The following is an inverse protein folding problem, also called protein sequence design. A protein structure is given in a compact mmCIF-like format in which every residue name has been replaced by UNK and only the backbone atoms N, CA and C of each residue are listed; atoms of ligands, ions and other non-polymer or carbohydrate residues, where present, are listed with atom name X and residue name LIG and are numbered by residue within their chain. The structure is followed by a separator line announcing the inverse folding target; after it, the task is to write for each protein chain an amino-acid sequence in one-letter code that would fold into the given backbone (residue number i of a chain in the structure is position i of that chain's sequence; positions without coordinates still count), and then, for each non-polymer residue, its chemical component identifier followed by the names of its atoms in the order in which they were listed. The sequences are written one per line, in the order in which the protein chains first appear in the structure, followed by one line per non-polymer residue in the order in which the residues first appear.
data_IF_714490478095
#
_entry.id   IF_714490478095
#
_cell.length_a   1.000
_cell.length_b   1.000
_cell.length_c   1.000
_cell.angle_alpha   90.00
_cell.angle_beta   90.00
_cell.angle_gamma   90.00
#
_symmetry.space_group_name_H-M   'P 1'
#
loop_
_entity.id
_entity.type
_entity.pdbx_description
1 polymer ?
#
# COMPACT_ATOMS: atom_id res chain seq x y z
N UNK A 1 -6.36 -18.57 3.06
CA UNK A 1 -4.75 -18.26 2.86
C UNK A 1 -3.79 -18.49 1.59
N UNK A 2 -3.36 -17.13 1.53
CA UNK A 2 -2.57 -16.43 0.14
C UNK A 2 -1.40 -17.37 0.38
N UNK A 3 -1.10 -18.17 -1.03
CA UNK A 3 0.65 -18.70 -0.97
C UNK A 3 1.46 -18.03 -0.67
N UNK A 4 2.76 -17.50 -0.11
CA UNK A 4 3.81 -17.15 0.55
C UNK A 4 4.49 -17.25 -0.75
N UNK A 5 4.79 -17.80 -1.53
CA UNK A 5 5.30 -18.31 -2.62
C UNK A 5 4.72 -17.77 -3.65
N UNK A 6 5.94 -17.60 -4.87
CA UNK A 6 5.47 -16.96 -5.94
C UNK A 6 4.53 -17.74 -7.05
N UNK A 7 3.93 -17.37 -6.98
CA UNK A 7 2.58 -17.46 -8.03
C UNK A 7 2.62 -17.75 -9.48
N UNK A 8 1.93 -19.03 -9.98
CA UNK A 8 1.87 -19.14 -11.54
C UNK A 8 2.26 -18.16 -12.55
N UNK A 9 1.64 -17.25 -12.25
CA UNK A 9 2.01 -15.67 -12.50
C UNK A 9 3.60 -15.07 -13.43
N UNK A 10 4.40 -15.83 -12.17
CA UNK A 10 5.83 -15.20 -11.56
C UNK A 10 5.65 -13.73 -11.09
N UNK A 11 3.86 -13.01 -10.85
CA UNK A 11 3.96 -11.98 -10.11
C UNK A 11 4.14 -11.76 -8.84
N UNK A 12 5.01 -11.63 -8.25
CA UNK A 12 5.13 -11.37 -6.61
C UNK A 12 4.40 -9.74 -5.89
N UNK A 13 3.55 -10.08 -5.00
CA UNK A 13 3.09 -8.82 -4.26
C UNK A 13 3.12 -8.37 -2.82
N UNK A 14 3.23 -7.59 -2.80
CA UNK A 14 3.84 -6.84 -1.15
C UNK A 14 3.22 -6.00 -0.73
N UNK A 15 2.65 -5.96 0.59
CA UNK A 15 2.03 -4.89 1.54
C UNK A 15 3.37 -4.40 2.41
N UNK A 16 2.87 -2.95 2.51
CA UNK A 16 4.42 -2.70 3.60
C UNK A 16 4.25 -1.35 4.20
N UNK A 17 4.81 -1.35 5.38
CA UNK A 17 4.68 0.83 6.03
C UNK A 17 5.79 0.93 6.24
N UNK A 18 6.26 1.80 5.90
CA UNK A 18 7.51 3.01 6.08
C UNK A 18 7.75 3.34 6.95
N UNK A 19 7.04 3.20 7.95
CA UNK A 19 7.19 3.62 9.74
C UNK A 19 6.87 5.12 9.74
N UNK A 20 6.48 5.80 10.75
CA UNK A 20 6.50 6.98 10.95
C UNK A 20 7.42 7.72 10.01
N UNK A 21 7.17 8.32 9.11
CA UNK A 21 7.86 9.23 8.07
C UNK A 21 7.59 11.04 8.13
N UNK A 22 8.74 12.00 8.13
CA UNK A 22 8.03 13.30 8.25
C UNK A 22 7.69 13.52 6.14
N UNK A 23 6.31 13.34 6.19
CA UNK A 23 5.48 13.68 5.20
C UNK A 23 4.84 14.93 5.35
N UNK A 24 4.25 15.70 4.29
CA UNK A 24 2.89 16.60 4.52
C UNK A 24 1.83 16.07 5.02
N UNK A 25 1.84 14.49 4.92
CA UNK A 25 0.62 14.12 5.48
C UNK A 25 -0.24 14.91 6.88
N UNK A 26 0.81 15.19 7.94
CA UNK A 26 0.41 15.73 8.84
C UNK A 26 0.55 17.89 9.46
N UNK A 27 0.34 18.24 8.03
CA UNK A 27 0.89 19.76 7.49
C UNK A 27 -0.24 20.20 8.41
N UNK A 28 -1.10 20.05 8.29
CA UNK A 28 -2.59 20.63 8.71
C UNK A 28 -3.03 19.60 10.47
N UNK A 29 -2.13 19.07 10.73
CA UNK A 29 -2.53 18.67 11.86
C UNK A 29 -2.75 19.38 13.32
N UNK A 30 -2.03 20.47 13.33
CA UNK A 30 -2.18 21.51 14.22
C UNK A 30 -4.12 22.13 14.35
N UNK A 31 -4.40 22.42 13.22
CA UNK A 31 -5.61 22.92 12.56
C UNK A 31 -7.15 22.02 12.97
N UNK A 32 -6.63 20.74 13.35
CA UNK A 32 -7.50 19.61 13.41
C UNK A 32 -8.00 18.66 15.03
N UNK A 33 -6.24 18.59 15.16
CA UNK A 33 -6.43 17.69 16.67
C UNK A 33 -6.30 18.94 17.67
N UNK A 34 -5.44 19.43 17.96
CA UNK A 34 -4.81 20.06 19.17
C UNK A 34 -3.82 21.24 19.25
N UNK A 35 -3.94 22.47 19.13
CA UNK A 35 -2.91 23.47 19.14
C UNK A 35 -1.47 23.08 19.80
N UNK A 36 -0.45 23.14 18.96
CA UNK A 36 0.91 23.10 19.38
C UNK A 36 1.49 21.26 19.13
N UNK A 37 0.24 20.67 18.15
CA UNK A 37 1.22 19.09 17.63
C UNK A 37 2.29 19.75 17.07
N UNK A 38 2.64 20.30 15.91
CA UNK A 38 3.53 20.27 14.48
C UNK A 38 4.57 20.94 15.80
N UNK A 39 4.54 21.57 17.04
CA UNK A 39 5.74 21.78 18.00
C UNK A 39 5.99 20.60 18.40
N UNK A 40 5.50 19.92 19.07
CA UNK A 40 5.51 18.36 19.50
C UNK A 40 6.29 17.75 18.01
N UNK A 41 5.67 17.46 16.97
CA UNK A 41 6.63 16.96 16.28
C UNK A 41 8.05 17.08 15.52
N UNK A 42 7.81 18.57 15.65
CA UNK A 42 9.12 19.08 15.48
C UNK A 42 10.23 19.20 16.28
N UNK A 43 10.03 19.10 17.22
CA UNK A 43 10.78 18.75 18.59
C UNK A 43 11.26 17.81 19.25
N UNK A 44 10.34 16.99 19.21
CA UNK A 44 10.34 15.70 20.04
C UNK A 44 10.02 14.22 18.88
N UNK A 45 9.30 14.60 17.66
CA UNK A 45 9.16 13.60 16.83
C UNK A 45 10.36 13.28 16.18
N UNK A 46 11.35 14.29 16.20
CA UNK A 46 12.48 13.94 15.45
C UNK A 46 13.62 12.83 15.58
N UNK A 47 13.04 12.35 16.84
CA UNK A 47 13.72 11.08 17.52
C UNK A 47 13.14 10.18 16.66
N UNK A 48 11.93 10.18 16.72
CA UNK A 48 10.88 8.47 15.99
C UNK A 48 10.23 8.72 14.81
N UNK A 49 10.66 10.19 14.05
CA UNK A 49 10.21 9.98 12.78
C UNK A 49 11.39 9.64 11.45
N UNK A 50 10.97 9.24 11.24
CA UNK A 50 11.95 8.73 9.75
C UNK A 50 12.11 9.53 9.02
N UNK A 51 13.37 10.40 8.34
CA UNK A 51 13.40 10.63 6.76
C UNK A 51 13.05 9.97 5.64
N UNK A 52 11.84 11.01 4.41
CA UNK A 52 11.75 10.12 4.04
C UNK A 52 12.49 9.07 2.78
N UNK A 53 14.04 9.45 2.94
CA UNK A 53 14.75 8.79 2.69
C UNK A 53 14.97 7.22 3.35
N UNK A 54 14.98 6.92 4.53
CA UNK A 54 14.66 6.64 5.46
C UNK A 54 13.19 5.34 5.27
N UNK A 55 11.95 5.77 5.66
CA UNK A 55 10.51 5.77 4.68
C UNK A 55 11.03 4.70 3.80
N UNK A 56 11.35 5.04 2.73
CA UNK A 56 11.34 4.72 1.35
C UNK A 56 12.35 3.58 1.26
N UNK A 57 13.30 2.86 1.75
CA UNK A 57 13.85 1.66 2.35
C UNK A 57 12.83 0.58 1.99
N UNK A 58 12.17 0.17 2.80
CA UNK A 58 10.87 -1.32 2.55
C UNK A 58 10.20 -1.13 1.31
N UNK A 59 9.94 -0.03 1.13
CA UNK A 59 9.26 -0.27 -0.82
C UNK A 59 11.05 -0.49 -1.97
N UNK A 60 11.60 0.15 -1.27
CA UNK A 60 12.58 -0.01 -2.66
C UNK A 60 13.67 -1.62 -1.84
N UNK A 61 13.66 -1.92 -1.29
CA UNK A 61 13.54 -3.45 -0.58
C UNK A 61 13.05 -4.32 -0.92
N UNK A 62 11.18 -4.52 -1.28
CA UNK A 62 10.57 -4.89 -1.67
C UNK A 62 10.26 -5.31 -2.99
N UNK A 63 11.00 -4.20 -3.75
CA UNK A 63 11.16 -3.96 -5.37
C UNK A 63 12.86 -4.66 -6.35
N UNK A 64 13.34 -4.49 -5.10
CA UNK A 64 14.79 -4.92 -5.96
C UNK A 64 15.53 -5.94 -5.03
N UNK A 65 15.48 -6.36 -3.84
CA UNK A 65 16.06 -7.51 -2.75
C UNK A 65 15.81 -8.98 -3.78
N UNK A 66 16.71 -9.72 -4.04
CA UNK A 66 16.44 -11.54 -4.39
C UNK A 66 16.13 -12.06 -3.43
N UNK A 67 16.05 -11.31 -2.13
CA UNK A 67 15.53 -12.19 -0.81
C UNK A 67 14.12 -12.24 -0.96
N UNK A 68 13.41 -11.00 -1.12
CA UNK A 68 12.11 -10.66 -1.14
C UNK A 68 11.34 -11.28 -2.52
N UNK A 69 12.33 -11.45 -3.21
CA UNK A 69 11.98 -11.46 -4.71
C UNK A 69 11.20 -13.38 -4.89
N UNK A 70 11.70 -14.01 -4.00
CA UNK A 70 11.22 -15.30 -3.57
C UNK A 70 9.90 -15.27 -2.98
N UNK A 71 9.39 -14.30 -2.07
CA UNK A 71 8.04 -14.14 -1.29
C UNK A 71 7.02 -13.61 -1.97
N UNK A 72 5.98 -13.90 -1.90
CA UNK A 72 4.53 -13.26 -2.69
C UNK A 72 3.57 -13.01 -0.87
N UNK A 73 2.64 -12.19 -1.43
CA UNK A 73 1.62 -11.83 0.19
C UNK A 73 1.71 -11.12 1.39
N UNK A 74 3.06 -10.88 1.13
CA UNK A 74 3.84 -10.84 2.65
C UNK A 74 3.66 -8.96 3.21
N UNK A 75 3.20 -9.07 4.68
CA UNK A 75 3.37 -7.42 5.20
C UNK A 75 5.15 -7.41 5.83
N UNK A 76 5.43 -6.10 5.21
CA UNK A 76 6.76 -5.84 5.36
C UNK A 76 6.49 -4.27 6.20
N UNK A 77 7.25 -4.00 7.68
CA UNK A 77 7.81 -3.37 8.12
C UNK A 77 9.49 -3.07 8.02
N UNK A 78 10.32 -2.44 8.32
CA UNK A 78 11.50 -1.87 8.32
C UNK A 78 12.29 -3.19 7.41
N UNK A 79 12.00 -3.42 6.28
CA UNK A 79 12.98 -4.39 5.13
C UNK A 79 12.93 -5.44 5.91
N UNK A 80 11.66 -5.98 6.11
CA UNK A 80 11.73 -7.69 7.08
C UNK A 80 10.34 -7.58 7.13
N UNK A 81 9.83 -9.03 7.13
CA UNK A 81 8.48 -9.76 7.22
C UNK A 81 8.20 -9.18 8.61
N UNK A 82 6.84 -9.11 8.84
CA UNK A 82 6.03 -8.24 10.05
C UNK A 82 4.55 -9.04 9.75
N UNK A 83 4.41 -9.63 11.30
CA UNK A 83 2.81 -10.24 11.34
C UNK A 83 1.98 -8.37 11.43
N UNK A 84 1.32 -8.41 10.45
CA UNK A 84 0.16 -7.73 10.19
C UNK A 84 -1.14 -7.24 11.23
N UNK A 85 -1.92 -6.76 11.42
CA UNK A 85 -2.54 -6.55 12.48
C UNK A 85 -3.69 -7.91 11.98
N UNK A 86 -4.63 -8.15 13.56
CA UNK A 86 -5.29 -9.40 12.82
C UNK A 86 -6.84 -8.85 11.97
N UNK A 87 -7.48 -7.64 11.75
CA UNK A 87 -7.62 -6.92 11.05
C UNK A 87 -7.93 -7.16 9.35
N UNK A 88 -6.35 -7.09 9.11
CA UNK A 88 -5.61 -6.88 8.06
C UNK A 88 -5.55 -8.21 7.81
N UNK A 89 -5.79 -9.36 8.11
CA UNK A 89 -5.66 -11.14 7.70
C UNK A 89 -7.18 -11.54 7.65
N UNK A 90 -7.84 -10.91 7.64
CA UNK A 90 -9.16 -11.28 7.61
C UNK A 90 -9.62 -11.71 5.65
N UNK A 91 -9.39 -12.48 5.30
CA UNK A 91 -9.25 -13.35 4.04
C UNK A 91 -11.52 -12.69 3.71
N UNK A 92 -11.95 -12.84 4.73
CA UNK A 92 -13.28 -12.79 4.34
C UNK A 92 -13.61 -11.11 3.57
N UNK A 93 -13.42 -10.47 4.95
CA UNK A 93 -13.23 -8.87 4.75
C UNK A 93 -12.43 -8.72 3.20
N UNK A 94 -11.42 -9.14 3.29
CA UNK A 94 -10.52 -8.53 1.63
C UNK A 94 -11.23 -9.15 0.39
N UNK A 95 -12.17 -10.17 0.22
CA UNK A 95 -12.63 -10.36 -0.77
C UNK A 95 -14.12 -9.37 -0.36
N UNK A 96 -14.64 -8.81 0.36
CA UNK A 96 -15.93 -8.21 0.39
C UNK A 96 -15.26 -6.99 -0.02
N UNK A 97 -14.27 -6.73 -0.23
CA UNK A 97 -13.82 -5.43 -0.20
C UNK A 97 -13.07 -5.09 -2.06
N UNK A 98 -12.44 -6.23 -2.60
CA UNK A 98 -12.11 -6.69 -3.77
C UNK A 98 -13.60 -6.19 -3.91
N UNK A 99 -14.68 -7.05 -4.23
CA UNK A 99 -15.71 -7.29 -4.88
C UNK A 99 -16.71 -5.78 -5.01
N UNK A 100 -16.68 -5.09 -3.95
CA UNK A 100 -17.42 -4.24 -3.79
C UNK A 100 -16.10 -2.56 -4.48
N UNK A 101 -15.04 -3.30 -4.53
CA UNK A 101 -13.99 -1.75 -5.10
C UNK A 101 -14.39 -2.17 -6.69
N UNK A 102 -14.82 -3.57 -7.45
CA UNK A 102 -14.24 -3.65 -8.93
C UNK A 102 -16.25 -2.59 -9.47
N UNK A 103 -16.74 -3.20 -8.26
CA UNK A 103 -18.25 -2.54 -8.53
C UNK A 103 -18.12 -1.05 -8.99
N UNK A 104 -17.61 -0.71 -7.71
CA UNK A 104 -17.64 0.94 -7.58
C UNK A 104 -16.72 1.30 -9.31
N UNK A 105 -15.64 0.73 -9.57
CA UNK A 105 -15.44 1.33 -10.88
C UNK A 105 -15.36 0.34 -12.09
N UNK A 106 -16.58 -0.59 -12.14
CA UNK A 106 -16.97 -1.05 -13.35
C UNK A 106 -16.30 -2.52 -13.89
N UNK A 107 -15.22 -2.82 -12.90
CA UNK A 107 -14.23 -4.06 -13.18
C UNK A 107 -14.66 -5.73 -13.21
N UNK A 108 -16.24 -5.30 -12.69
CA UNK A 108 -16.80 -7.27 -12.60
C UNK A 108 -16.15 -8.35 -13.28
N UNK A 109 -16.37 -7.63 -14.74
CA UNK A 109 -16.06 -8.96 -15.64
C UNK A 109 -14.91 -8.60 -16.52
N UNK A 110 -13.64 -8.00 -15.58
CA UNK A 110 -12.35 -8.22 -15.80
C UNK A 110 -11.28 -8.61 -15.41
N UNK A 111 -10.45 -9.36 -15.67
CA UNK A 111 -9.29 -10.37 -15.08
C UNK A 111 -8.16 -9.79 -15.36
N UNK A 112 -7.54 -8.62 -14.81
CA UNK A 112 -6.45 -8.01 -15.16
C UNK A 112 -5.22 -9.10 -15.25
N UNK A 113 -5.11 -10.49 -15.11
CA UNK A 113 -4.26 -11.62 -15.16
C UNK A 113 -4.67 -12.64 -16.09
N UNK A 114 -5.82 -12.86 -16.53
CA UNK A 114 -5.96 -13.79 -17.24
C UNK A 114 -6.65 -13.15 -18.84
N UNK A 115 -7.06 -11.99 -18.75
CA UNK A 115 -7.83 -11.69 -19.61
C UNK A 115 -6.50 -10.67 -20.55
N UNK A 116 -6.37 -10.65 -22.22
CA UNK A 116 -5.61 -10.44 -23.05
C UNK A 116 -5.10 -9.16 -22.83
N UNK A 117 -6.46 -8.27 -22.88
CA UNK A 117 -5.85 -7.19 -22.84
C UNK A 117 -7.20 -6.13 -22.00
N UNK A 118 -6.31 -4.75 -21.28
CA UNK A 118 -7.81 -3.80 -20.73
C UNK A 118 -8.73 -3.57 -21.64
N UNK A 119 -9.87 -3.44 -20.74
CA UNK A 119 -11.33 -2.74 -21.44
C UNK A 119 -10.35 -1.43 -22.00
N UNK A 120 -11.14 -1.08 -23.24
CA UNK A 120 -10.33 0.10 -23.94
C UNK A 120 -10.97 1.74 -22.73
N UNK A 121 -11.94 1.41 -22.52
CA UNK A 121 -12.39 2.51 -21.24
C UNK A 121 -11.42 2.67 -20.11
N UNK A 122 -10.45 1.58 -19.54
CA UNK A 122 -10.15 1.94 -18.40
C UNK A 122 -8.77 2.47 -18.79
N UNK A 123 -8.50 3.23 -19.59
CA UNK A 123 -7.48 4.35 -20.12
C UNK A 123 -7.89 5.16 -20.72
N UNK A 124 -8.97 5.47 -21.24
CA UNK A 124 -9.67 6.84 -21.50
C UNK A 124 -9.54 7.62 -20.84
N UNK A 125 -9.10 8.45 -21.31
CA UNK A 125 -9.61 10.09 -20.28
C UNK A 125 -10.85 10.25 -20.44
N UNK A 126 -10.98 10.82 -18.53
CA UNK A 126 -12.17 11.02 -18.21
C UNK A 126 -13.39 12.06 -19.20
N UNK A 127 -14.38 12.16 -19.46
CA UNK A 127 -14.99 13.11 -20.39
C UNK A 127 -14.92 14.31 -19.90
N UNK A 128 -14.44 14.88 -20.42
CA UNK A 128 -14.29 16.63 -20.54
C UNK A 128 -15.84 17.34 -19.77
N UNK A 129 -15.86 17.70 -18.27
CA UNK A 129 -17.01 18.25 -18.03
C UNK A 129 -17.40 19.64 -19.33
N UNK A 130 -18.18 18.96 -20.18
CA UNK A 130 -18.57 20.88 -20.41
C UNK A 130 -19.96 21.15 -19.78
#
# INVERSE_FOLDING_TARGET
MVSTERGESGVTTYCLHPGAVATELFEHFDTFLIPGTRFLLDNVGRFFIKTPRQGAQTSIYCAVSRSAARQSGLYYTDCSVTTPFPIGRDDEAARRLWEVSCDIVGLRDYDPLGDADPPAWLFADPPTKT
#
